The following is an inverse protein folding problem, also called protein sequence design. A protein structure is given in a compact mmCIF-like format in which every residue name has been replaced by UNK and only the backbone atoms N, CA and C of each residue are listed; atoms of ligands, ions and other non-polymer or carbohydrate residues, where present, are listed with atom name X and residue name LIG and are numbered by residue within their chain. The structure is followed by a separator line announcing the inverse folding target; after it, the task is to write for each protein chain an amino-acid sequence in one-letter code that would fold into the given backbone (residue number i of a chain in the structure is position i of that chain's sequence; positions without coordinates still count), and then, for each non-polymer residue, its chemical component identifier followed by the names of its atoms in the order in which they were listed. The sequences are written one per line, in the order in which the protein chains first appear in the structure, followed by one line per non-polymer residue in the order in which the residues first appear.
data_IF_502708765604
#
_entry.id   IF_502708765604
#
_cell.length_a   1.000
_cell.length_b   1.000
_cell.length_c   1.000
_cell.angle_alpha   90.00
_cell.angle_beta   90.00
_cell.angle_gamma   90.00
#
_symmetry.space_group_name_H-M   'P 1'
#
loop_
_entity.id
_entity.type
_entity.pdbx_description
1 polymer ?
#
# COMPACT_ATOMS: atom_id res chain seq x y z
N UNK A 1 0.65 -18.24 -14.09
CA UNK A 1 -0.24 -19.00 -13.38
C UNK A 1 -1.34 -19.70 -14.36
N UNK A 2 -1.59 -20.85 -14.14
CA UNK A 2 -2.16 -21.67 -14.92
C UNK A 2 -3.38 -21.58 -15.50
N UNK A 3 -3.56 -21.34 -16.96
CA UNK A 3 -4.88 -20.69 -17.54
C UNK A 3 -6.31 -22.02 -16.66
N UNK A 4 -6.41 -23.10 -16.22
CA UNK A 4 -6.87 -23.98 -15.87
C UNK A 4 -7.84 -22.50 -14.56
N UNK A 5 -6.66 -22.31 -13.83
CA UNK A 5 -7.30 -21.65 -13.01
C UNK A 5 -8.23 -20.46 -12.79
N UNK A 6 -7.37 -20.01 -14.41
CA UNK A 6 -8.38 -18.80 -14.56
C UNK A 6 -9.71 -18.90 -14.63
N UNK A 7 -9.84 -20.07 -15.87
CA UNK A 7 -11.49 -20.35 -16.18
C UNK A 7 -12.14 -20.33 -15.06
N UNK A 8 -11.54 -20.93 -13.74
CA UNK A 8 -12.36 -21.31 -12.66
C UNK A 8 -13.24 -19.84 -11.92
N UNK A 9 -12.37 -18.63 -12.00
CA UNK A 9 -12.24 -17.42 -11.60
C UNK A 9 -13.81 -16.44 -12.70
N UNK A 10 -13.41 -17.27 -14.02
CA UNK A 10 -14.19 -16.11 -14.87
C UNK A 10 -15.62 -16.29 -14.89
N UNK A 11 -16.31 -15.35 -15.08
CA UNK A 11 -18.24 -14.67 -14.99
C UNK A 11 -18.66 -15.62 -16.25
N UNK A 12 -19.44 -16.52 -16.04
CA UNK A 12 -20.15 -16.94 -16.80
C UNK A 12 -20.31 -16.20 -18.43
N UNK A 13 -20.02 -16.95 -19.76
CA UNK A 13 -19.68 -17.12 -20.39
C UNK A 13 -18.78 -16.04 -21.34
N UNK A 14 -17.65 -15.76 -20.23
CA UNK A 14 -16.68 -15.13 -20.37
C UNK A 14 -15.55 -16.69 -20.71
N UNK A 15 -14.24 -16.43 -21.96
CA UNK A 15 -13.06 -17.17 -21.73
C UNK A 15 -11.93 -16.42 -22.19
N UNK A 16 -10.72 -16.15 -21.82
CA UNK A 16 -9.46 -15.96 -22.29
C UNK A 16 -8.43 -17.20 -23.27
N UNK A 17 -8.10 -16.57 -24.38
CA UNK A 17 -7.74 -17.64 -25.03
C UNK A 17 -6.29 -17.29 -24.79
N UNK A 18 -4.80 -18.13 -24.84
CA UNK A 18 -3.91 -18.43 -24.31
C UNK A 18 -3.38 -17.10 -25.47
N UNK A 19 -3.65 -16.82 -27.00
CA UNK A 19 -2.75 -16.16 -27.74
C UNK A 19 -3.60 -14.91 -27.81
N UNK A 20 -4.52 -14.54 -26.82
CA UNK A 20 -4.61 -12.90 -26.98
C UNK A 20 -3.87 -12.61 -25.13
N UNK A 21 -3.41 -13.02 -24.25
CA UNK A 21 -2.98 -13.03 -23.45
C UNK A 21 -1.49 -12.80 -23.21
N UNK A 22 -0.53 -11.82 -22.84
CA UNK A 22 0.34 -11.30 -22.42
C UNK A 22 0.29 -11.15 -20.80
N UNK A 23 1.59 -10.69 -20.20
CA UNK A 23 1.51 -10.84 -18.63
C UNK A 23 0.76 -9.33 -18.36
N UNK A 24 0.81 -8.51 -19.04
CA UNK A 24 0.67 -7.09 -18.61
C UNK A 24 -0.83 -6.85 -18.84
N UNK A 25 -1.78 -7.65 -19.96
CA UNK A 25 -2.55 -7.69 -19.88
C UNK A 25 -3.14 -8.87 -19.24
N UNK A 26 -3.09 -9.84 -19.20
CA UNK A 26 -3.23 -10.65 -17.24
C UNK A 26 -3.19 -9.75 -15.84
N UNK A 27 -2.27 -9.15 -16.32
CA UNK A 27 -2.03 -8.41 -15.03
C UNK A 27 -3.61 -7.10 -14.50
N UNK A 28 -3.75 -6.25 -15.91
CA UNK A 28 -4.87 -5.47 -15.95
C UNK A 28 -6.43 -6.41 -15.81
N UNK A 29 -6.52 -7.35 -16.41
CA UNK A 29 -7.67 -8.23 -15.92
C UNK A 29 -7.94 -8.70 -14.56
N UNK A 30 -6.73 -9.00 -13.77
CA UNK A 30 -6.72 -9.89 -12.94
C UNK A 30 -6.92 -8.58 -11.99
N UNK A 31 -6.50 -7.11 -12.28
CA UNK A 31 -6.90 -5.83 -11.52
C UNK A 31 -8.35 -5.16 -11.52
N UNK A 32 -8.87 -5.64 -12.54
CA UNK A 32 -10.14 -5.20 -12.91
C UNK A 32 -11.12 -6.72 -11.94
N UNK A 33 -10.79 -7.89 -12.00
CA UNK A 33 -11.52 -8.57 -11.07
C UNK A 33 -11.47 -8.79 -10.28
N UNK A 34 -10.43 -8.35 -9.46
CA UNK A 34 -9.96 -7.90 -7.92
C UNK A 34 -10.25 -6.56 -7.44
N UNK A 35 -10.98 -5.55 -8.08
CA UNK A 35 -11.44 -4.85 -8.06
C UNK A 35 -12.39 -4.30 -6.40
N UNK A 36 -12.66 -5.26 -5.86
CA UNK A 36 -13.90 -5.61 -4.66
C UNK A 36 -13.09 -5.39 -3.61
N UNK A 37 -13.13 -4.00 -2.96
CA UNK A 37 -12.55 -3.23 -1.45
C UNK A 37 -13.71 -3.67 -0.71
N UNK A 38 -13.83 -4.36 0.62
CA UNK A 38 -14.22 -4.24 1.59
C UNK A 38 -15.13 -2.93 1.82
N UNK A 39 -16.21 -2.75 2.35
CA UNK A 39 -17.01 -1.64 2.70
C UNK A 39 -16.12 -0.44 3.53
N UNK A 40 -15.85 0.70 2.94
CA UNK A 40 -15.09 1.42 3.73
C UNK A 40 -13.45 1.40 3.37
N UNK A 41 -13.08 0.66 2.63
CA UNK A 41 -11.67 0.42 2.09
C UNK A 41 -11.76 0.69 0.73
N UNK A 42 -10.93 1.54 0.34
CA UNK A 42 -10.33 2.55 -1.27
C UNK A 42 -11.35 3.82 -1.83
N UNK A 43 -11.17 3.97 -2.82
CA UNK A 43 -11.41 5.40 -3.16
C UNK A 43 -13.09 5.73 -2.65
N UNK A 44 -13.29 7.03 -2.75
CA UNK A 44 -15.13 6.87 -2.29
C UNK A 44 -15.67 7.05 -3.95
N UNK A 45 -15.15 6.90 -4.93
CA UNK A 45 -15.47 7.14 -6.14
C UNK A 45 -15.59 6.25 -7.25
N UNK A 46 -15.14 4.76 -6.39
CA UNK A 46 -15.60 3.55 -7.58
C UNK A 46 -14.48 3.27 -8.55
N UNK A 47 -13.20 4.11 -8.42
CA UNK A 47 -12.54 4.10 -9.36
C UNK A 47 -11.57 2.59 -8.89
N UNK A 48 -10.98 2.06 -10.13
CA UNK A 48 -9.75 0.76 -9.53
C UNK A 48 -9.06 0.78 -8.44
N UNK A 49 -8.90 0.23 -7.32
CA UNK A 49 -7.65 0.63 -6.45
C UNK A 49 -6.62 0.35 -6.87
N UNK A 50 -5.65 1.36 -8.05
CA UNK A 50 -4.75 1.66 -8.27
C UNK A 50 -3.78 1.68 -6.84
N UNK A 51 -2.91 0.25 -6.24
CA UNK A 51 -2.34 -0.01 -5.27
C UNK A 51 -3.01 -0.81 -4.44
N UNK A 52 -4.08 -1.31 -4.28
CA UNK A 52 -5.15 -1.64 -3.65
C UNK A 52 -6.13 -0.75 -2.64
N UNK A 53 -6.62 -1.94 -1.98
CA UNK A 53 -7.79 -1.00 -1.02
C UNK A 53 -7.10 -0.68 0.47
N UNK A 54 -7.21 0.80 0.81
CA UNK A 54 -7.06 1.36 1.74
C UNK A 54 -7.66 1.98 2.89
N UNK A 55 -7.62 2.51 3.87
CA UNK A 55 -8.58 2.83 5.11
C UNK A 55 -7.80 3.44 6.41
N UNK A 56 -7.73 4.61 6.15
CA UNK A 56 -6.97 5.19 7.26
C UNK A 56 -7.59 5.44 8.58
N UNK A 57 -6.91 5.17 9.60
CA UNK A 57 -7.52 5.68 11.13
C UNK A 57 -7.14 6.77 11.75
N UNK A 58 -7.81 7.49 12.09
CA UNK A 58 -7.64 8.75 12.64
C UNK A 58 -7.06 8.39 14.50
N UNK A 59 -6.97 7.19 14.62
CA UNK A 59 -6.82 7.03 16.23
C UNK A 59 -5.50 7.18 16.58
N UNK A 60 -4.56 7.72 17.16
CA UNK A 60 -3.25 7.91 17.71
C UNK A 60 -3.43 6.47 18.71
N UNK A 61 -2.00 5.75 18.17
CA UNK A 61 -2.03 4.98 18.49
C UNK A 61 -0.43 4.30 18.47
N UNK A 62 0.51 3.21 19.62
CA UNK A 62 1.55 3.05 18.80
C UNK A 62 1.40 1.96 17.22
N UNK A 63 2.49 2.36 16.33
CA UNK A 63 2.97 0.89 15.87
C UNK A 63 2.96 0.14 15.50
N UNK A 64 2.94 -0.78 16.97
CA UNK A 64 2.68 -2.30 17.20
C UNK A 64 1.01 -2.36 17.18
N UNK A 65 0.27 -1.82 17.72
CA UNK A 65 -0.87 -1.80 17.83
C UNK A 65 -1.76 -1.56 16.48
N UNK A 66 -1.48 -0.62 15.73
CA UNK A 66 -1.62 -0.02 14.42
C UNK A 66 -1.70 -1.47 13.30
N UNK A 67 -0.25 -2.23 13.41
CA UNK A 67 -0.21 -3.54 13.15
C UNK A 67 -1.13 -4.44 13.24
N UNK A 68 -1.05 -4.47 14.54
CA UNK A 68 -2.74 -5.61 15.07
C UNK A 68 -3.82 -5.31 14.66
N UNK A 69 -4.03 -3.99 14.55
CA UNK A 69 -5.34 -3.25 14.17
C UNK A 69 -5.88 -3.43 12.62
N UNK A 70 -4.48 -3.76 11.93
CA UNK A 70 -4.91 -3.94 10.54
C UNK A 70 -5.30 -5.24 10.19
N UNK A 71 -4.13 -6.20 11.17
CA UNK A 71 -4.68 -7.55 10.55
C UNK A 71 -6.05 -7.73 11.57
N UNK A 72 -6.53 -7.58 12.51
CA UNK A 72 -7.98 -7.59 12.68
C UNK A 72 -9.43 -7.30 11.66
N UNK A 73 -8.69 -6.69 10.68
CA UNK A 73 -9.57 -6.38 9.78
C UNK A 73 -9.40 -6.89 8.32
N UNK A 74 -10.33 -7.79 7.61
CA UNK A 74 -9.59 -7.81 6.52
C UNK A 74 -8.33 -8.70 6.15
N UNK A 75 -7.82 -8.76 6.85
CA UNK A 75 -6.15 -9.62 7.16
C UNK A 75 -5.51 -8.64 6.29
N UNK A 76 -5.81 -7.17 6.88
CA UNK A 76 -4.90 -6.03 6.08
C UNK A 76 -3.56 -6.01 6.89
N UNK A 77 -2.70 -5.01 5.98
CA UNK A 77 -1.32 -5.32 6.59
C UNK A 77 -1.16 -3.34 6.80
N UNK A 78 -0.26 -3.09 7.79
CA UNK A 78 0.13 -1.82 7.63
C UNK A 78 0.59 -1.16 5.76
N UNK A 79 0.38 -0.13 5.34
CA UNK A 79 1.03 0.27 3.80
C UNK A 79 2.08 -0.07 3.10
N UNK A 80 2.60 -0.50 2.52
CA UNK A 80 4.44 -0.25 1.97
C UNK A 80 4.02 0.42 0.63
N UNK A 81 5.45 1.34 0.75
CA UNK A 81 4.70 2.09 -0.42
C UNK A 81 6.04 2.37 -1.18
N UNK A 82 5.74 2.31 -2.59
CA UNK A 82 6.83 1.84 -3.46
C UNK A 82 7.10 2.55 -4.65
N UNK A 83 6.31 3.83 -4.98
CA UNK A 83 6.30 5.44 -5.68
C UNK A 83 5.63 6.31 -5.02
N UNK A 84 5.68 7.60 -5.73
CA UNK A 84 5.74 8.53 -5.23
C UNK A 84 3.86 9.23 -5.28
N UNK A 85 3.26 7.91 -6.71
CA UNK A 85 1.91 8.42 -6.40
C UNK A 85 1.33 7.58 -5.25
N UNK A 86 1.55 6.32 -4.99
CA UNK A 86 1.14 5.42 -3.90
C UNK A 86 1.02 6.24 -2.47
N UNK A 87 2.76 6.94 -2.42
CA UNK A 87 2.49 7.92 -1.30
C UNK A 87 2.01 8.79 -1.17
N UNK A 88 1.51 9.92 -2.44
CA UNK A 88 0.60 10.79 -2.69
C UNK A 88 -0.89 10.53 -2.07
N UNK A 89 -1.46 9.26 -3.17
CA UNK A 89 -2.86 8.57 -3.03
C UNK A 89 -3.50 8.54 -1.22
N UNK A 90 -2.04 7.72 -0.33
CA UNK A 90 -2.08 7.06 1.64
C UNK A 90 -1.94 8.75 1.58
N UNK A 91 -1.22 9.44 1.38
CA UNK A 91 -1.42 11.34 2.39
C UNK A 91 -2.97 11.74 1.90
N UNK A 92 -3.43 11.70 1.02
CA UNK A 92 -5.02 12.12 0.75
C UNK A 92 -5.87 11.19 1.36
N UNK A 93 -5.93 9.99 1.79
CA UNK A 93 -6.58 8.99 2.11
C UNK A 93 -6.53 9.11 4.04
N UNK A 94 -5.15 10.03 4.38
CA UNK A 94 -5.19 10.55 6.06
C UNK A 94 -5.56 11.96 5.85
N UNK A 95 -6.13 12.52 4.81
CA UNK A 95 -6.61 14.21 5.36
C UNK A 95 -7.60 14.14 6.53
N UNK A 96 -7.18 15.54 7.50
CA UNK A 96 -8.09 15.07 8.44
C UNK A 96 -7.35 15.01 9.57
N UNK A 97 -6.11 14.55 9.43
CA UNK A 97 -5.14 13.80 10.77
C UNK A 97 -3.61 14.44 10.56
N UNK A 98 -3.80 15.73 11.46
CA UNK A 98 -2.76 17.09 11.42
C UNK A 98 -1.40 16.24 11.45
N UNK A 99 -0.85 15.19 12.04
CA UNK A 99 0.27 14.88 12.42
C UNK A 99 1.20 13.79 11.73
N UNK A 100 0.64 12.88 11.27
CA UNK A 100 1.34 11.55 10.96
C UNK A 100 0.67 10.31 11.16
N UNK A 101 0.93 9.36 9.61
CA UNK A 101 0.61 8.11 9.37
C UNK A 101 1.37 6.93 9.50
N UNK A 102 1.17 6.29 10.20
CA UNK A 102 2.05 4.57 10.66
C UNK A 102 2.11 4.22 9.17
N UNK A 103 3.52 3.68 8.42
CA UNK A 103 3.57 2.94 7.62
C UNK A 103 4.10 1.55 8.03
N UNK A 104 3.92 0.65 7.07
CA UNK A 104 4.71 -1.30 7.27
C UNK A 104 6.12 -0.68 7.25
N UNK A 105 6.93 -0.30 7.56
CA UNK A 105 8.33 -0.08 7.79
C UNK A 105 8.67 0.48 8.97
N UNK A 106 9.87 -0.80 9.21
CA UNK A 106 10.55 -0.59 10.62
C UNK A 106 11.80 -0.69 10.41
N UNK A 107 12.93 -0.45 11.02
CA UNK A 107 14.40 -0.28 11.18
C UNK A 107 14.37 -1.60 12.19
N UNK A 108 15.55 -2.44 11.23
CA UNK A 108 15.64 -3.67 12.29
C UNK A 108 17.43 -3.57 12.01
N UNK A 109 18.25 -3.15 13.11
CA UNK A 109 19.66 -3.28 12.99
C UNK A 109 19.62 -1.68 12.14
N UNK A 110 20.81 -1.52 11.23
CA UNK A 110 21.11 -0.55 10.41
C UNK A 110 20.12 -0.72 9.26
N UNK A 111 19.04 -1.72 9.62
CA UNK A 111 18.11 -1.97 7.63
C UNK A 111 16.87 -1.46 8.10
N UNK A 112 16.27 -1.18 6.98
CA UNK A 112 14.79 -1.29 7.07
C UNK A 112 14.30 -1.61 6.24
N UNK A 113 12.93 -2.19 6.97
CA UNK A 113 12.31 -3.63 6.28
C UNK A 113 11.20 -3.97 6.52
N UNK A 114 9.86 -4.22 5.58
CA UNK A 114 9.11 -4.14 5.33
C UNK A 114 8.12 -5.47 5.78
N UNK A 115 7.15 -5.28 6.01
CA UNK A 115 6.35 -6.35 6.41
C UNK A 115 5.83 -7.90 5.89
N UNK A 116 6.56 -7.29 4.65
CA UNK A 116 6.51 -8.33 3.68
C UNK A 116 8.05 -9.18 3.36
N UNK A 117 8.97 -8.20 4.16
CA UNK A 117 10.17 -9.09 4.66
C UNK A 117 11.18 -8.23 3.50
N UNK A 118 10.47 -7.75 2.85
CA UNK A 118 11.64 -7.20 1.88
C UNK A 118 12.33 -5.73 2.51
N UNK A 119 13.73 -5.41 2.31
CA UNK A 119 14.50 -4.59 2.74
C UNK A 119 14.79 -3.41 1.64
N UNK A 120 14.73 -2.21 2.48
CA UNK A 120 15.15 -0.55 1.58
C UNK A 120 16.35 -0.64 1.10
N UNK A 121 16.80 -0.97 0.01
CA UNK A 121 17.77 -0.81 -0.47
C UNK A 121 18.90 0.78 -0.86
N UNK A 122 19.87 1.23 -1.14
CA UNK A 122 20.08 2.46 -1.60
C UNK A 122 19.24 3.17 -2.97
N UNK A 123 18.79 1.81 -4.11
CA UNK A 123 18.52 2.17 -5.27
C UNK A 123 16.54 1.92 -4.97
N UNK A 124 16.19 2.18 -3.92
CA UNK A 124 14.68 1.71 -3.82
C UNK A 124 14.14 3.04 -3.12
N UNK A 125 12.73 3.09 -3.81
CA UNK A 125 11.86 4.38 -3.73
C UNK A 125 12.35 4.95 -2.25
N UNK A 126 12.01 5.51 -1.63
CA UNK A 126 12.04 6.75 -0.76
C UNK A 126 12.13 7.93 -0.44
N UNK A 127 11.37 8.47 0.39
CA UNK A 127 11.09 9.97 1.11
C UNK A 127 11.57 10.48 1.74
N UNK A 128 13.04 9.73 2.37
CA UNK A 128 13.51 10.35 3.31
C UNK A 128 14.16 11.88 3.42
N UNK A 129 13.73 12.64 4.61
CA UNK A 129 14.32 14.38 4.54
C UNK A 129 15.69 13.98 4.05
N UNK A 130 16.20 15.31 3.46
CA UNK A 130 17.51 15.02 3.06
C UNK A 130 18.42 15.37 3.42
N UNK A 131 18.43 16.17 4.67
CA UNK A 131 18.82 16.51 6.34
C UNK A 131 18.85 15.55 7.00
N UNK A 132 18.08 14.52 7.06
CA UNK A 132 18.47 13.51 8.21
C UNK A 132 18.50 12.08 8.28
N UNK A 133 19.30 11.72 8.84
CA UNK A 133 19.93 10.08 8.67
C UNK A 133 18.44 9.17 9.79
N UNK A 134 17.95 8.27 8.83
CA UNK A 134 17.43 7.34 9.04
C UNK A 134 17.32 7.02 10.22
N UNK A 135 18.74 6.25 9.89
CA UNK A 135 19.08 5.39 11.06
C UNK A 135 19.48 6.19 12.36
N UNK A 136 19.25 7.07 12.28
CA UNK A 136 19.50 8.34 14.45
C UNK A 136 18.23 8.17 14.30
N UNK A 137 17.25 8.26 13.56
CA UNK A 137 15.32 8.31 14.06
C UNK A 137 14.85 6.90 14.93
N UNK A 138 13.24 7.13 14.90
CA UNK A 138 12.54 6.30 15.42
C UNK A 138 12.60 4.38 14.86
N UNK A 139 12.68 3.60 15.18
CA UNK A 139 12.69 2.55 14.69
C UNK A 139 11.29 2.29 13.97
N UNK A 140 10.10 2.36 14.35
CA UNK A 140 9.00 2.90 13.85
C UNK A 140 8.69 3.77 12.81
N UNK A 141 8.78 3.82 11.27
CA UNK A 141 8.46 5.25 10.42
C UNK A 141 6.94 5.35 9.68
N UNK A 142 6.83 6.71 10.50
CA UNK A 142 5.61 7.52 10.27
C UNK A 142 5.88 8.14 8.66
N UNK A 143 4.93 8.52 7.86
CA UNK A 143 4.76 9.54 6.98
C UNK A 143 4.10 10.62 7.04
N UNK A 144 4.53 11.91 6.97
CA UNK A 144 3.37 12.77 7.31
C UNK A 144 3.72 14.60 5.76
N UNK A 145 2.43 14.80 5.83
CA UNK A 145 3.51 16.34 4.95
C UNK A 145 3.86 17.19 5.58
N UNK A 146 4.95 17.74 4.97
CA UNK A 146 5.59 18.62 5.64
C UNK A 146 5.47 19.96 5.01
N UNK A 147 4.53 20.90 6.32
CA UNK A 147 3.68 21.53 6.33
C UNK A 147 4.30 23.03 6.03
N UNK A 148 5.85 23.34 5.92
CA UNK A 148 6.70 24.30 6.33
C UNK A 148 7.44 24.53 4.96
N UNK A 149 7.12 23.59 3.72
CA UNK A 149 7.20 24.06 2.25
C UNK A 149 5.63 24.44 1.06
N UNK A 150 4.81 24.95 1.93
CA UNK A 150 3.45 25.90 1.59
C UNK A 150 3.37 27.14 1.93
N UNK A 151 4.88 27.59 2.74
CA UNK A 151 4.41 29.10 2.85
C UNK A 151 6.02 29.37 1.97
#
# INVERSE_FOLDING_TARGET
MPVKKLKEIASFGYSLSKSELNDSKLAKLLGIANCFCPDNYGPNNGEPPYYGCFRAFHMPTAWNRAVKACARRHNGILVKVEDYNKADHIMDLGVGDPQSLWIGLKRQGDKFVWLDNSTVGEKDFNLWPKNVNPINGNQCVAMYRDMDKQK
#
